data_IF_060662685799
#
_entry.id   IF_060662685799
#
_cell.length_a   1.000
_cell.length_b   1.000
_cell.length_c   1.000
_cell.angle_alpha   90.00
_cell.angle_beta   90.00
_cell.angle_gamma   90.00
#
_symmetry.space_group_name_H-M   'P 1'
#
loop_
_entity.id
_entity.type
_entity.pdbx_description
1 polymer ?
#
# COMPACT_ATOMS: atom_id res chain seq x y z
N UNK A 1 11.02 0.10 -7.49
CA UNK A 1 11.06 0.39 -6.13
C UNK A 1 9.70 0.74 -6.00
N UNK A 2 8.96 -0.51 -4.87
CA UNK A 2 7.07 -0.04 -4.87
C UNK A 2 7.12 1.52 -4.35
N UNK A 3 6.58 1.99 -5.35
CA UNK A 3 5.88 3.39 -4.70
C UNK A 3 4.60 3.06 -3.97
N UNK A 4 4.68 2.96 -2.64
CA UNK A 4 3.47 2.66 -1.74
C UNK A 4 3.13 4.37 -1.49
N UNK A 5 3.08 5.38 -2.40
CA UNK A 5 2.76 6.68 -1.90
C UNK A 5 1.18 6.79 -0.87
N UNK A 6 0.35 6.02 -2.04
CA UNK A 6 -1.34 6.22 -1.64
C UNK A 6 -1.87 5.12 -0.76
N UNK A 7 -0.96 4.38 -0.50
CA UNK A 7 -1.13 3.33 0.59
C UNK A 7 -1.12 3.72 1.59
N UNK A 8 0.42 4.40 1.67
CA UNK A 8 0.92 5.31 3.19
C UNK A 8 0.21 6.56 3.35
N UNK A 9 -0.66 7.14 2.68
CA UNK A 9 -1.66 8.35 2.84
C UNK A 9 -3.32 7.90 3.53
N UNK A 10 -3.46 6.57 2.65
CA UNK A 10 -4.39 5.94 3.25
C UNK A 10 -4.33 5.60 4.72
N UNK A 11 -3.05 4.75 5.47
CA UNK A 11 -2.75 4.01 6.35
C UNK A 11 -2.60 5.67 7.40
N UNK A 12 -2.48 6.59 6.88
CA UNK A 12 -2.36 7.96 7.75
C UNK A 12 -3.63 8.57 7.88
N UNK A 13 -3.92 8.57 7.14
CA UNK A 13 -5.72 9.44 7.41
C UNK A 13 -6.57 7.87 7.64
N UNK A 14 -6.29 6.99 7.99
CA UNK A 14 -7.37 6.19 8.57
C UNK A 14 -6.95 6.00 10.10
N UNK A 15 -5.84 6.45 10.29
CA UNK A 15 -5.20 5.91 11.77
C UNK A 15 -4.43 4.75 11.75
N UNK A 16 -4.48 4.41 10.84
CA UNK A 16 -3.36 2.90 10.92
C UNK A 16 -1.96 2.97 11.43
N UNK A 17 -1.79 2.21 12.10
CA UNK A 17 -0.31 2.24 12.37
C UNK A 17 0.26 0.89 12.23
N UNK A 18 1.86 0.49 11.77
CA UNK A 18 2.47 -0.16 11.41
C UNK A 18 2.05 -1.42 12.85
N UNK A 19 1.70 -1.39 13.52
CA UNK A 19 1.66 -2.03 14.58
C UNK A 19 0.26 -2.71 14.44
N UNK A 20 -0.69 -2.21 14.00
CA UNK A 20 -1.94 -2.82 13.60
C UNK A 20 -1.62 -3.77 12.33
N UNK A 21 -1.46 -3.25 11.68
CA UNK A 21 -0.95 -3.99 10.10
C UNK A 21 0.00 -5.67 10.68
N UNK A 22 0.64 -5.19 11.35
CA UNK A 22 2.09 -6.48 12.00
C UNK A 22 1.04 -7.46 12.75
N UNK A 23 -0.05 -7.02 13.60
CA UNK A 23 -1.13 -7.58 13.96
C UNK A 23 -1.60 -8.65 12.75
N UNK A 24 -2.59 -7.79 12.19
CA UNK A 24 -3.50 -8.10 11.10
C UNK A 24 -2.54 -9.52 10.33
N UNK A 25 -1.48 -9.18 9.94
CA UNK A 25 -0.49 -10.09 9.35
C UNK A 25 -0.04 -11.37 9.90
N UNK A 26 0.09 -11.08 11.47
CA UNK A 26 0.99 -12.34 11.95
C UNK A 26 2.17 -12.23 12.01
N UNK A 27 2.87 -10.43 11.91
CA UNK A 27 3.76 -10.51 11.54
C UNK A 27 5.08 -9.25 12.34
N UNK A 28 6.27 -9.11 12.57
CA UNK A 28 7.28 -8.50 13.09
C UNK A 28 6.59 -6.93 12.37
N UNK A 29 6.54 -6.15 13.19
CA UNK A 29 6.78 -4.47 12.42
C UNK A 29 8.08 -3.93 11.84
N UNK A 30 9.07 -4.62 12.11
CA UNK A 30 10.35 -4.63 11.15
C UNK A 30 9.96 -5.43 9.87
N UNK A 31 9.22 -6.36 9.54
CA UNK A 31 9.04 -6.63 7.91
C UNK A 31 7.93 -6.00 7.72
N UNK A 32 6.81 -5.45 8.40
CA UNK A 32 5.51 -4.07 7.64
C UNK A 32 7.07 -3.18 7.15
N UNK A 33 7.34 -2.49 7.87
CA UNK A 33 8.33 -1.74 7.26
C UNK A 33 9.19 -1.67 6.43
N UNK A 34 9.38 -2.97 5.59
CA UNK A 34 10.05 -3.04 4.68
C UNK A 34 9.20 -3.50 3.95
N UNK A 35 7.84 -4.14 3.59
CA UNK A 35 6.86 -4.35 3.13
C UNK A 35 6.18 -2.90 2.45
N UNK A 36 6.08 -1.48 3.27
CA UNK A 36 5.77 -0.45 2.88
C UNK A 36 6.71 0.43 2.05
N UNK A 37 8.00 0.14 2.48
CA UNK A 37 9.24 0.59 1.76
C UNK A 37 9.60 0.00 0.40
N UNK A 38 9.80 -1.12 0.42
CA UNK A 38 10.63 -1.70 -0.84
C UNK A 38 9.96 -2.96 -1.01
N UNK A 39 9.34 -3.32 -0.35
CA UNK A 39 8.87 -5.57 -0.83
C UNK A 39 7.67 -5.61 -1.34
N UNK A 40 6.76 -4.41 -0.98
CA UNK A 40 5.25 -4.45 -1.31
C UNK A 40 4.31 -5.45 -0.36
N UNK A 41 3.23 -5.95 -0.78
CA UNK A 41 2.39 -6.80 -0.24
C UNK A 41 1.65 -8.09 -0.96
N UNK A 42 2.11 -9.30 -0.41
CA UNK A 42 0.86 -10.12 -1.64
C UNK A 42 -0.52 -10.10 -1.41
N UNK A 43 -0.79 -10.67 -2.90
CA UNK A 43 -2.14 -11.03 -2.71
C UNK A 43 -3.36 -11.01 -1.62
N UNK A 44 -2.76 -12.00 -1.12
CA UNK A 44 -3.49 -12.23 0.45
C UNK A 44 -3.29 -11.14 1.22
N UNK A 45 -2.74 -10.74 1.53
CA UNK A 45 -2.05 -9.56 2.50
C UNK A 45 -3.14 -8.59 2.00
N UNK A 46 -2.83 -7.82 0.67
CA UNK A 46 -3.56 -6.83 0.20
C UNK A 46 -5.02 -7.14 0.61
N UNK A 47 -5.86 -8.03 0.32
CA UNK A 47 -7.08 -8.45 0.58
C UNK A 47 -7.44 -8.39 2.00
N UNK A 48 -6.83 -8.93 2.60
CA UNK A 48 -6.51 -8.73 4.35
C UNK A 48 -6.88 -7.09 4.75
N UNK A 49 -5.79 -6.58 4.29
CA UNK A 49 -5.65 -5.25 4.77
C UNK A 49 -7.12 -4.31 3.96
N UNK A 50 -7.41 -4.36 2.71
CA UNK A 50 -8.57 -3.57 2.31
C UNK A 50 -9.46 -4.28 2.90
N UNK A 51 -10.06 -5.40 3.47
CA UNK A 51 -11.40 -5.83 3.79
C UNK A 51 -11.63 -5.28 5.29
N UNK A 52 -10.20 -5.15 5.71
CA UNK A 52 -10.10 -4.90 7.16
C UNK A 52 -10.00 -3.86 7.19
N UNK A 53 -9.55 -2.75 6.65
CA UNK A 53 -9.14 -1.07 6.64
C UNK A 53 -10.98 -0.29 5.63
N UNK A 54 -11.08 -1.19 5.10
CA UNK A 54 -12.07 -0.70 3.59
C UNK A 54 -10.86 0.10 3.01
N UNK A 55 -9.93 -0.06 2.31
CA UNK A 55 -8.74 0.50 1.57
C UNK A 55 -8.90 -0.01 0.18
N UNK A 56 -9.20 1.09 -0.82
CA UNK A 56 -9.25 0.66 -1.89
C UNK A 56 -7.90 0.03 -2.73
N UNK A 57 -8.29 -0.96 -4.03
CA UNK A 57 -7.04 -2.41 -3.92
C UNK A 57 -6.45 -1.47 -4.57
N UNK A 58 -6.62 -0.12 -5.65
CA UNK A 58 -5.82 0.54 -6.14
C UNK A 58 -5.03 1.46 -5.79
N UNK A 59 -4.94 1.63 -4.47
CA UNK A 59 -3.80 2.13 -3.78
C UNK A 59 -2.72 1.30 -3.14
N UNK A 60 -2.94 0.06 -3.60
CA UNK A 60 -1.69 -0.77 -3.55
C UNK A 60 -1.11 -0.93 -4.91
N UNK A 61 -0.89 -0.62 -5.73
CA UNK A 61 -0.35 -0.57 -6.94
C UNK A 61 -0.24 0.80 -7.83
N UNK A 62 -0.09 1.77 -6.94
CA UNK A 62 0.27 3.20 -7.52
C UNK A 62 1.72 2.93 -8.55
N UNK A 63 1.41 3.31 -9.51
CA UNK A 63 2.40 3.56 -10.81
C UNK A 63 2.78 4.46 -10.75
N UNK A 64 4.25 5.28 -10.09
CA UNK A 64 4.39 6.59 -10.59
C UNK A 64 5.67 6.13 -11.91
N UNK A 65 5.81 5.50 -12.54
CA UNK A 65 5.82 5.38 -13.50
C UNK A 65 5.17 5.66 -14.90
N UNK A 66 3.84 5.53 -14.56
CA UNK A 66 3.34 6.14 -15.99
C UNK A 66 3.41 7.97 -15.74
N UNK A 67 4.68 7.96 -16.69
CA UNK A 67 4.69 8.96 -17.23
C UNK A 67 3.22 9.45 -18.17
N UNK A 68 2.41 10.10 -17.44
CA UNK A 68 1.66 10.97 -18.12
C UNK A 68 1.83 11.23 -19.07
N UNK A 69 2.25 10.86 -20.20
CA UNK A 69 2.37 11.91 -21.83
C UNK A 69 0.95 11.73 -22.11
N UNK A 70 0.08 12.71 -21.42
CA UNK A 70 -1.01 12.64 -22.09
C UNK A 70 -0.65 14.07 -22.91
N UNK A 71 -0.27 13.56 -23.85
CA UNK A 71 0.36 14.89 -25.19
C UNK A 71 -0.01 14.10 -26.10
N UNK A 72 -1.03 13.25 -26.35
CA UNK A 72 -1.27 12.34 -27.79
C UNK A 72 -3.23 13.23 -28.20
N UNK A 73 -3.14 14.33 -27.69
CA UNK A 73 -4.24 15.26 -28.69
C UNK A 73 -3.52 15.87 -29.64
N UNK A 74 -3.40 15.17 -31.05
CA UNK A 74 -3.11 15.85 -32.38
C UNK A 74 -3.91 14.65 -33.42
#
# INVERSE_FOLDING_TARGET
MFNNQYLKAYFTLKNIKQSDIAKLLEKSTSTIRRKNDDLGFTQKEILLIRDKYNIPIEAFFYDSTEDKDTNTFL
#
